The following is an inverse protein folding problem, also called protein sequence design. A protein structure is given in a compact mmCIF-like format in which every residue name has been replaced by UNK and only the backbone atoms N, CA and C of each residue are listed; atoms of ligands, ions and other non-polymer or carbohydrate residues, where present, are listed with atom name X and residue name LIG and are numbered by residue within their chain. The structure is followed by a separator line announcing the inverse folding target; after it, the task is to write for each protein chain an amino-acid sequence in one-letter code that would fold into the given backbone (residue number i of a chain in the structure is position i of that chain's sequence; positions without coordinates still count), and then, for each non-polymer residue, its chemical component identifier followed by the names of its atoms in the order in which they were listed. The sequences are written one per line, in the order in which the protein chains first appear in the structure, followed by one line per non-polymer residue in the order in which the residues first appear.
data_IF_483937572063
#
_entry.id   IF_483937572063
#
_cell.length_a   1.000
_cell.length_b   1.000
_cell.length_c   1.000
_cell.angle_alpha   90.00
_cell.angle_beta   90.00
_cell.angle_gamma   90.00
#
_symmetry.space_group_name_H-M   'P 1'
#
loop_
_entity.id
_entity.type
_entity.pdbx_description
1 polymer ?
#
# COMPACT_ATOMS: atom_id res chain seq x y z
N UNK A 1 -6.83 5.85 -1.85
CA UNK A 1 -8.30 5.42 -0.66
C UNK A 1 -9.33 6.27 -1.43
N UNK A 2 -9.57 6.83 -2.37
CA UNK A 2 -10.70 7.65 -2.48
C UNK A 2 -11.89 6.13 -4.05
N UNK A 3 -11.19 5.67 -4.38
CA UNK A 3 -11.45 4.62 -5.42
C UNK A 3 -12.16 3.39 -4.49
N UNK A 4 -11.64 3.36 -3.47
CA UNK A 4 -12.04 2.19 -2.55
C UNK A 4 -13.63 2.46 -1.90
N UNK A 5 -13.54 3.47 -1.21
CA UNK A 5 -14.58 4.38 -0.69
C UNK A 5 -16.03 3.87 -1.60
N UNK A 6 -15.77 4.85 -3.27
CA UNK A 6 -16.75 4.49 -3.89
C UNK A 6 -17.39 3.46 -4.54
N UNK A 7 -16.54 2.47 -4.48
CA UNK A 7 -17.34 0.68 -4.63
C UNK A 7 -17.96 0.15 -3.57
N UNK A 8 -17.36 0.77 -2.57
CA UNK A 8 -18.42 0.64 -1.16
C UNK A 8 -20.14 1.10 -1.17
N UNK A 9 -19.76 2.15 -1.01
CA UNK A 9 -21.08 2.94 -1.15
C UNK A 9 -22.10 2.25 -2.37
N UNK A 10 -21.81 1.78 -3.77
CA UNK A 10 -22.15 1.70 -4.73
C UNK A 10 -22.50 -0.28 -4.35
N UNK A 11 -21.69 -0.94 -3.94
CA UNK A 11 -22.11 -2.02 -3.00
C UNK A 11 -23.16 -2.23 -2.14
N UNK A 12 -22.93 -1.78 -1.07
CA UNK A 12 -24.20 -1.08 -0.11
C UNK A 12 -25.06 -0.92 -1.04
N UNK A 13 -25.18 0.15 -1.54
CA UNK A 13 -26.68 0.59 -1.92
C UNK A 13 -27.13 -0.56 -2.95
N UNK A 14 -26.45 -1.41 -3.78
CA UNK A 14 -26.82 -2.49 -4.84
C UNK A 14 -27.83 -3.67 -3.20
N UNK A 15 -26.92 -3.76 -2.43
CA UNK A 15 -27.78 -5.07 -1.19
C UNK A 15 -29.00 -4.54 -0.65
N UNK A 16 -28.88 -3.21 -0.24
CA UNK A 16 -30.21 -2.65 0.23
C UNK A 16 -31.71 -2.81 -0.68
N UNK A 17 -30.94 -2.44 -2.03
CA UNK A 17 -31.80 -2.11 -3.45
C UNK A 17 -33.11 -3.62 -3.13
N UNK A 18 -31.96 -4.46 -3.04
CA UNK A 18 -32.38 -6.42 -3.28
C UNK A 18 -32.73 -6.41 -1.61
N UNK A 19 -32.72 -6.41 -0.88
CA UNK A 19 -33.96 -6.29 0.30
C UNK A 19 -34.67 -5.46 0.23
N UNK A 20 -35.07 -4.84 -0.13
CA UNK A 20 -35.90 -3.49 -0.25
C UNK A 20 -37.16 -4.12 -1.22
N UNK A 21 -36.64 -4.87 -2.44
CA UNK A 21 -37.64 -5.52 -3.29
C UNK A 21 -37.84 -7.04 -3.25
N UNK A 22 -36.92 -7.55 -2.28
CA UNK A 22 -37.38 -8.78 -1.44
C UNK A 22 -39.00 -8.41 -0.65
N UNK A 23 -38.30 -7.61 0.26
CA UNK A 23 -40.10 -6.95 1.09
C UNK A 23 -41.35 -6.68 0.55
N UNK A 24 -40.90 -5.61 -1.06
CA UNK A 24 -42.06 -5.50 -1.31
C UNK A 24 -42.55 -6.65 -2.08
N UNK A 25 -42.28 -8.01 -2.69
CA UNK A 25 -42.42 -9.14 -3.21
C UNK A 25 -43.43 -9.92 -1.80
N UNK A 26 -43.04 -9.74 -1.27
CA UNK A 26 -43.50 -10.46 0.25
C UNK A 26 -44.82 -9.95 0.65
N UNK A 27 -44.62 -8.40 0.43
CA UNK A 27 -46.07 -7.53 1.13
C UNK A 27 -46.95 -7.53 -0.62
N UNK A 28 -46.58 -7.90 -1.63
CA UNK A 28 -47.55 -8.30 -2.33
C UNK A 28 -48.01 -9.63 -1.96
N UNK A 29 -47.34 -10.48 -2.01
CA UNK A 29 -48.06 -11.65 -1.36
C UNK A 29 -49.09 -11.64 -0.86
N UNK A 30 -48.31 -10.50 0.53
CA UNK A 30 -50.13 -10.66 1.86
C UNK A 30 -50.89 -9.46 1.47
N UNK A 31 -51.00 -8.43 0.37
CA UNK A 31 -51.94 -8.27 -0.01
C UNK A 31 -52.62 -9.08 -1.02
N UNK A 32 -52.23 -9.52 -1.75
CA UNK A 32 -53.12 -10.68 -2.22
C UNK A 32 -54.09 -11.84 -1.31
N UNK A 33 -53.50 -12.20 -0.65
CA UNK A 33 -54.25 -13.31 0.90
C UNK A 33 -55.34 -12.41 0.86
N UNK A 34 -54.97 -10.58 1.50
CA UNK A 34 -56.07 -9.92 1.98
C UNK A 34 -57.14 -9.83 0.93
N UNK A 35 -56.85 -9.70 -0.16
CA UNK A 35 -57.90 -8.86 -1.46
C UNK A 35 -58.78 -11.14 -1.79
N UNK A 36 -57.72 -11.68 -1.28
CA UNK A 36 -58.69 -13.02 -1.86
C UNK A 36 -59.67 -13.32 -0.67
N UNK A 37 -59.41 -12.85 0.71
CA UNK A 37 -60.12 -12.70 1.57
C UNK A 37 -61.37 -12.04 1.67
N UNK A 38 -60.89 -10.80 0.97
CA UNK A 38 -62.42 -9.31 0.47
C UNK A 38 -63.27 -10.24 -0.90
N UNK A 39 -62.98 -11.41 -1.45
CA UNK A 39 -63.13 -11.60 -2.37
C UNK A 39 -64.92 -12.58 -1.97
N UNK A 40 -63.83 -13.71 -0.81
CA UNK A 40 -64.51 -14.57 -0.49
C UNK A 40 -65.82 -13.85 0.77
N UNK A 41 -65.92 -13.01 1.32
CA UNK A 41 -66.66 -12.07 1.76
C UNK A 41 -67.31 -11.20 1.49
N UNK A 42 -67.19 -10.92 0.14
CA UNK A 42 -68.34 -10.42 -0.98
C UNK A 42 -69.03 -11.53 -1.46
N UNK A 43 -68.47 -12.34 -1.64
CA UNK A 43 -69.21 -13.76 -2.25
C UNK A 43 -70.15 -14.55 -1.41
N UNK A 44 -70.05 -14.19 -0.09
CA UNK A 44 -71.05 -14.49 1.15
C UNK A 44 -72.06 -14.03 0.88
N UNK A 45 -71.72 -12.39 1.12
CA UNK A 45 -72.84 -11.69 1.27
C UNK A 45 -73.89 -11.52 -0.32
N UNK A 46 -73.49 -11.75 -1.46
CA UNK A 46 -74.09 -11.72 -2.45
C UNK A 46 -75.70 -13.27 -2.06
N UNK A 47 -74.68 -14.25 -1.55
CA UNK A 47 -75.41 -15.16 -1.22
C UNK A 47 -76.15 -14.87 -0.39
N UNK A 48 -75.71 -14.36 1.03
CA UNK A 48 -77.21 -13.99 1.87
C UNK A 48 -77.95 -13.09 1.16
N UNK A 49 -77.99 -11.94 0.87
CA UNK A 49 -78.65 -10.76 0.02
C UNK A 49 -79.53 -11.73 -0.92
N UNK A 50 -78.94 -12.69 -2.02
CA UNK A 50 -79.64 -13.63 -2.77
C UNK A 50 -80.93 -14.61 -1.46
N UNK A 51 -80.50 -15.32 -0.22
CA UNK A 51 -81.40 -15.75 0.48
C UNK A 51 -82.25 -15.19 0.88
N UNK A 52 -82.16 -14.31 1.48
CA UNK A 52 -83.30 -13.15 1.65
C UNK A 52 -84.05 -12.27 0.77
N UNK A 53 -83.91 -11.92 -0.56
CA UNK A 53 -84.40 -11.59 -1.42
C UNK A 53 -85.60 -13.27 -1.75
N UNK A 54 -84.94 -14.23 -2.00
CA UNK A 54 -85.91 -15.35 -1.75
C UNK A 54 -86.89 -15.39 -0.51
N UNK A 55 -86.49 -15.05 0.16
CA UNK A 55 -87.68 -14.90 1.67
C UNK A 55 -88.80 -13.99 1.14
N UNK A 56 -87.81 -12.99 1.16
CA UNK A 56 -88.80 -11.70 1.19
C UNK A 56 -90.37 -12.48 0.01
N UNK A 57 -89.99 -12.87 -1.32
CA UNK A 57 -90.68 -13.05 -2.08
C UNK A 57 -92.07 -14.04 -2.11
N UNK A 58 -91.84 -15.06 -0.75
CA UNK A 58 -92.47 -15.79 0.43
C UNK A 58 -93.51 -15.31 1.19
N UNK A 59 -93.48 -13.90 1.45
CA UNK A 59 -94.83 -13.53 2.11
C UNK A 59 -95.93 -12.55 1.59
N UNK A 60 -97.17 -12.86 2.12
CA UNK A 60 -98.31 -12.51 1.42
C UNK A 60 -98.34 -10.88 0.72
N UNK A 61 -98.69 -10.91 -0.25
CA UNK A 61 -98.93 -10.00 -1.35
C UNK A 61 -99.77 -8.82 -0.23
N UNK A 62 -99.05 -7.62 -0.13
CA UNK A 62 -99.25 -6.72 0.57
C UNK A 62 -98.42 -5.05 -0.05
N UNK A 63 -98.48 -4.10 0.15
CA UNK A 63 -97.68 -3.15 -0.24
C UNK A 63 -96.37 -2.74 0.93
N UNK A 64 -96.49 -3.33 1.87
CA UNK A 64 -95.15 -3.68 2.81
C UNK A 64 -94.35 -4.80 2.32
N UNK A 65 -94.73 -5.56 1.82
CA UNK A 65 -94.06 -6.64 1.24
C UNK A 65 -93.85 -6.79 0.05
N UNK A 66 -94.20 -5.55 -0.97
CA UNK A 66 -93.65 -5.08 -2.32
C UNK A 66 -92.55 -3.96 -2.12
N UNK A 67 -92.22 -3.24 -0.97
CA UNK A 67 -91.45 -2.85 -0.61
C UNK A 67 -90.12 -3.45 0.08
N UNK A 68 -90.31 -4.85 0.57
CA UNK A 68 -89.28 -5.56 1.47
C UNK A 68 -88.49 -6.35 0.21
N UNK A 69 -89.51 -6.57 -0.94
CA UNK A 69 -89.00 -7.14 -2.44
C UNK A 69 -88.05 -6.24 -2.97
N UNK A 70 -88.24 -5.52 -3.18
CA UNK A 70 -87.60 -3.57 -3.56
C UNK A 70 -86.12 -3.59 -3.10
N UNK A 71 -86.46 -3.22 -2.08
CA UNK A 71 -85.40 -3.58 -1.00
C UNK A 71 -84.31 -4.41 -1.41
N UNK A 72 -84.57 -5.91 -1.07
CA UNK A 72 -84.04 -7.09 -1.10
C UNK A 72 -83.17 -7.07 -2.37
N UNK A 73 -84.03 -6.77 -3.67
CA UNK A 73 -83.34 -6.65 -5.08
C UNK A 73 -82.43 -6.13 -4.97
N UNK A 74 -82.10 -4.63 -4.48
CA UNK A 74 -81.34 -3.61 -4.60
C UNK A 74 -79.98 -3.60 -3.38
N UNK A 75 -80.33 -5.00 -2.50
CA UNK A 75 -79.36 -5.04 -1.98
C UNK A 75 -78.47 -6.33 -2.47
N UNK A 76 -78.93 -7.34 -3.00
CA UNK A 76 -78.61 -8.17 -4.24
C UNK A 76 -77.90 -7.10 -5.52
N UNK A 77 -77.99 -6.34 -5.98
CA UNK A 77 -77.28 -5.71 -6.90
C UNK A 77 -76.17 -4.80 -6.11
N UNK A 78 -76.49 -4.60 -5.14
CA UNK A 78 -74.86 -3.86 -4.29
C UNK A 78 -74.29 -5.22 -3.96
N UNK A 79 -74.75 -5.97 -2.99
CA UNK A 79 -73.42 -7.37 -3.44
C UNK A 79 -72.99 -7.61 -4.60
N UNK A 80 -73.38 -8.16 -5.81
CA UNK A 80 -72.39 -8.03 -6.52
C UNK A 80 -71.76 -6.94 -7.65
N UNK A 81 -72.07 -5.89 -7.15
CA UNK A 81 -71.22 -4.36 -7.55
C UNK A 81 -69.97 -4.91 -6.75
N UNK A 82 -70.53 -4.80 -5.26
CA UNK A 82 -69.06 -5.27 -4.11
C UNK A 82 -68.21 -6.68 -4.54
N UNK A 83 -68.78 -7.36 -5.44
CA UNK A 83 -68.33 -8.70 -5.53
C UNK A 83 -67.70 -8.33 -6.89
N UNK A 84 -67.87 -7.49 -7.75
CA UNK A 84 -67.05 -7.26 -9.21
C UNK A 84 -66.17 -6.71 -8.38
N UNK A 85 -65.93 -5.71 -7.68
CA UNK A 85 -65.11 -4.70 -7.44
C UNK A 85 -64.17 -5.49 -6.55
N UNK A 86 -64.64 -5.97 -5.65
CA UNK A 86 -63.07 -7.40 -5.66
C UNK A 86 -62.74 -8.41 -6.48
N UNK A 87 -63.13 -8.19 -7.21
CA UNK A 87 -62.48 -9.53 -8.27
C UNK A 87 -61.68 -8.36 -9.11
N UNK A 88 -61.98 -7.71 -9.36
CA UNK A 88 -61.79 -6.26 -10.12
C UNK A 88 -59.94 -6.40 -9.26
N UNK A 89 -60.08 -6.00 -7.91
CA UNK A 89 -58.97 -5.52 -7.16
C UNK A 89 -57.72 -6.56 -7.11
N UNK A 90 -58.64 -7.93 -6.83
CA UNK A 90 -57.70 -9.10 -6.99
C UNK A 90 -56.92 -9.25 -8.01
N UNK A 91 -57.66 -9.29 -9.22
CA UNK A 91 -57.06 -9.09 -10.70
C UNK A 91 -55.54 -8.13 -10.92
N UNK A 92 -55.90 -6.86 -10.67
CA UNK A 92 -55.39 -5.55 -10.30
C UNK A 92 -54.22 -6.22 -9.69
N UNK A 93 -54.15 -6.68 -8.22
CA UNK A 93 -53.23 -7.25 -7.62
C UNK A 93 -51.99 -8.41 -7.80
N UNK A 94 -53.03 -9.36 -8.98
CA UNK A 94 -52.09 -10.01 -9.13
C UNK A 94 -51.47 -9.49 -10.50
N UNK A 95 -51.73 -8.65 -11.08
CA UNK A 95 -50.75 -8.50 -12.91
C UNK A 95 -49.58 -7.40 -11.68
N UNK A 96 -50.06 -6.38 -10.67
CA UNK A 96 -48.71 -5.89 -9.82
C UNK A 96 -47.69 -6.61 -9.28
N UNK A 97 -47.88 -8.22 -9.07
CA UNK A 97 -47.64 -9.15 -7.91
C UNK A 97 -46.40 -9.65 -8.83
N UNK A 98 -46.66 -9.67 -10.08
CA UNK A 98 -46.56 -10.33 -11.81
C UNK A 98 -45.37 -9.40 -12.19
N UNK A 99 -45.61 -7.79 -12.11
CA UNK A 99 -44.92 -7.07 -12.73
C UNK A 99 -43.83 -6.66 -11.41
N UNK A 100 -43.85 -7.24 -9.98
CA UNK A 100 -43.22 -6.55 -8.96
C UNK A 100 -42.04 -7.74 -9.19
N UNK A 101 -42.30 -9.34 -9.10
CA UNK A 101 -41.60 -10.32 -9.05
C UNK A 101 -40.21 -9.95 -10.70
N UNK A 102 -40.64 -9.79 -12.21
CA UNK A 102 -39.85 -9.27 -12.80
C UNK A 102 -38.88 -8.21 -12.95
N UNK A 103 -39.69 -7.41 -12.27
CA UNK A 103 -38.56 -5.65 -11.52
C UNK A 103 -37.47 -6.40 -10.82
N UNK A 104 -37.76 -7.57 -9.65
CA UNK A 104 -36.60 -7.69 -9.09
C UNK A 104 -36.01 -9.07 -9.56
N UNK A 105 -36.43 -9.47 -10.16
CA UNK A 105 -35.34 -10.78 -11.05
C UNK A 105 -34.55 -9.63 -12.42
N UNK A 106 -35.00 -8.61 -13.11
CA UNK A 106 -34.18 -7.98 -13.65
C UNK A 106 -32.82 -7.16 -12.91
N UNK A 107 -33.49 -6.50 -11.49
CA UNK A 107 -32.81 -6.28 -10.38
C UNK A 107 -31.46 -6.99 -10.53
N UNK A 108 -31.78 -7.97 -9.40
CA UNK A 108 -30.88 -8.71 -9.57
C UNK A 108 -29.96 -9.39 -10.19
N UNK A 109 -30.13 -9.52 -12.00
CA UNK A 109 -29.25 -9.98 -13.05
C UNK A 109 -28.28 -8.28 -12.85
N UNK A 110 -29.04 -7.10 -12.89
CA UNK A 110 -27.87 -6.00 -12.96
C UNK A 110 -26.54 -5.85 -11.91
N UNK A 111 -27.50 -5.99 -10.27
CA UNK A 111 -26.68 -6.23 -9.55
C UNK A 111 -25.15 -7.08 -9.94
N UNK A 112 -25.05 -8.59 -10.11
CA UNK A 112 -24.81 -9.36 -10.66
C UNK A 112 -23.65 -9.05 -11.45
N UNK A 113 -24.24 -8.62 -12.59
CA UNK A 113 -23.30 -8.07 -13.53
C UNK A 113 -22.36 -6.76 -13.26
N UNK A 114 -22.95 -6.15 -12.18
CA UNK A 114 -22.29 -4.89 -11.68
C UNK A 114 -21.05 -4.97 -10.80
N UNK A 115 -21.11 -6.51 -10.15
CA UNK A 115 -20.34 -7.09 -9.16
C UNK A 115 -19.20 -7.55 -9.59
N UNK A 116 -19.77 -8.54 -11.13
CA UNK A 116 -18.45 -9.08 -11.52
C UNK A 116 -17.70 -8.00 -12.23
N UNK A 117 -18.39 -7.06 -13.41
CA UNK A 117 -17.28 -5.70 -13.23
C UNK A 117 -16.13 -4.97 -12.78
N UNK A 118 -17.03 -5.25 -11.08
CA UNK A 118 -16.42 -4.60 -10.58
C UNK A 118 -14.90 -5.03 -9.78
N UNK A 119 -15.09 -6.51 -9.74
CA UNK A 119 -14.01 -7.47 -9.44
C UNK A 119 -13.40 -7.82 -10.35
N UNK A 120 -13.47 -7.58 -11.97
CA UNK A 120 -12.40 -7.37 -12.88
C UNK A 120 -11.25 -6.17 -12.88
N UNK A 121 -12.37 -5.26 -12.66
CA UNK A 121 -11.16 -3.75 -12.60
C UNK A 121 -10.45 -3.88 -11.64
N UNK A 122 -11.06 -4.60 -10.32
CA UNK A 122 -9.93 -3.95 -9.12
C UNK A 122 -8.78 -5.06 -9.13
N UNK A 123 -8.99 -6.62 -10.11
CA UNK A 123 -7.69 -7.04 -10.54
C UNK A 123 -7.08 -6.81 -11.67
N UNK A 124 -7.46 -5.74 -12.62
CA UNK A 124 -6.23 -5.27 -13.39
C UNK A 124 -5.77 -3.89 -12.53
N UNK A 125 -6.76 -3.49 -11.69
CA UNK A 125 -5.95 -2.44 -11.07
C UNK A 125 -4.71 -3.20 -9.92
N UNK A 126 -4.40 -4.03 -9.75
CA UNK A 126 -3.73 -5.01 -8.42
C UNK A 126 -2.89 -5.09 -9.60
N UNK A 127 -3.03 -6.10 -10.57
CA UNK A 127 -1.48 -6.40 -11.51
C UNK A 127 -0.85 -5.31 -12.04
N UNK A 128 -1.81 -4.17 -12.44
CA UNK A 128 -1.23 -3.21 -12.93
C UNK A 128 0.12 -2.29 -11.79
N UNK A 129 -0.38 -2.22 -10.55
CA UNK A 129 -0.02 -1.86 -9.36
C UNK A 129 1.75 -2.96 -8.81
N UNK A 130 1.29 -3.93 -8.92
CA UNK A 130 2.13 -4.95 -8.76
C UNK A 130 3.81 -4.57 -9.61
N UNK A 131 3.28 -4.76 -10.92
CA UNK A 131 3.99 -4.78 -12.29
C UNK A 131 4.95 -3.46 -11.99
N UNK A 132 4.26 -2.14 -11.58
CA UNK A 132 4.85 -0.99 -11.29
C UNK A 132 5.95 -0.99 -10.17
N UNK A 133 5.55 -1.54 -9.12
CA UNK A 133 6.10 -2.04 -7.84
C UNK A 133 7.50 -2.64 -8.28
N UNK A 134 7.72 -4.07 -9.04
CA UNK A 134 8.75 -4.73 -9.88
C UNK A 134 9.65 -3.61 -10.01
N UNK A 135 9.09 -2.69 -10.83
CA UNK A 135 9.82 -1.80 -12.03
C UNK A 135 10.76 -0.71 -10.99
N UNK A 136 9.66 -0.26 -10.40
CA UNK A 136 10.82 0.21 -8.97
C UNK A 136 11.79 -0.26 -8.36
N UNK A 137 11.41 -1.30 -7.83
CA UNK A 137 12.39 -2.29 -6.74
C UNK A 137 13.74 -2.82 -7.97
N UNK A 138 13.43 -3.02 -9.28
CA UNK A 138 14.91 -2.80 -9.66
C UNK A 138 15.48 -2.43 -10.39
N UNK A 139 14.88 -1.03 -10.58
CA UNK A 139 15.27 0.65 -10.55
C UNK A 139 16.87 0.51 -9.50
N UNK A 140 16.12 0.54 -8.26
CA UNK A 140 16.49 0.87 -6.91
C UNK A 140 17.59 -0.42 -6.78
N UNK A 141 17.37 -1.50 -6.78
CA UNK A 141 18.74 -2.49 -7.37
C UNK A 141 19.90 -1.98 -7.82
N UNK A 142 19.47 -1.61 -9.32
CA UNK A 142 20.35 -0.75 -9.90
C UNK A 142 21.19 -0.10 -9.60
N UNK A 143 20.35 1.09 -9.01
CA UNK A 143 21.02 2.53 -8.00
C UNK A 143 22.12 1.90 -7.43
N UNK A 144 21.91 0.90 -6.50
CA UNK A 144 22.17 0.43 -5.23
C UNK A 144 23.73 -0.50 -5.80
N UNK A 145 23.40 -0.94 -7.10
CA UNK A 145 24.82 -1.64 -7.43
C UNK A 145 25.93 -0.67 -8.09
N UNK A 146 25.32 0.55 -8.86
CA UNK A 146 26.08 1.40 -8.84
C UNK A 146 26.94 2.26 -8.01
N UNK A 147 26.15 2.64 -7.26
CA UNK A 147 26.67 3.58 -5.77
C UNK A 147 27.60 3.08 -5.34
N UNK A 148 27.66 1.11 -5.12
CA UNK A 148 28.47 0.41 -4.31
C UNK A 148 29.91 0.39 -5.63
N UNK A 149 29.59 -0.07 -7.04
CA UNK A 149 30.70 0.12 -8.00
C UNK A 149 31.43 1.26 -7.81
N UNK A 150 31.29 2.27 -7.30
CA UNK A 150 31.61 4.47 -7.53
C UNK A 150 32.39 4.11 -6.28
N UNK A 151 31.77 3.43 -4.98
CA UNK A 151 32.15 3.32 -3.69
C UNK A 151 33.58 2.68 -3.34
N UNK A 152 33.96 0.71 -4.46
CA UNK A 152 34.80 0.55 -4.47
C UNK A 152 35.89 0.93 -5.42
N UNK A 153 35.84 1.74 -6.62
CA UNK A 153 36.58 2.35 -7.01
C UNK A 153 37.54 3.77 -6.75
N UNK A 154 36.74 4.16 -6.08
CA UNK A 154 37.30 5.41 -5.02
C UNK A 154 38.33 4.86 -3.92
N UNK A 155 37.74 3.70 -3.58
CA UNK A 155 38.51 3.02 -2.18
C UNK A 155 39.76 2.61 -2.86
N UNK A 156 39.61 1.78 -3.85
CA UNK A 156 41.54 1.56 -4.86
C UNK A 156 42.24 2.54 -4.76
N UNK A 157 41.43 3.68 -5.66
CA UNK A 157 41.94 4.77 -6.18
C UNK A 157 42.68 5.23 -4.31
N UNK A 158 42.41 5.59 -3.58
CA UNK A 158 42.63 6.12 -2.62
C UNK A 158 43.62 4.96 -1.94
N UNK A 159 43.71 3.51 -2.41
CA UNK A 159 44.59 2.74 -1.48
C UNK A 159 45.77 2.68 -2.52
N UNK A 160 46.40 2.88 -3.63
CA UNK A 160 47.23 3.17 -4.60
C UNK A 160 47.65 4.56 -4.60
N UNK A 161 46.84 5.44 -4.06
CA UNK A 161 47.68 6.85 -3.68
C UNK A 161 48.27 6.55 -2.29
N UNK A 162 47.95 6.25 -1.61
CA UNK A 162 48.75 5.81 -0.27
C UNK A 162 50.12 4.72 -0.52
N UNK A 163 49.84 3.76 -1.15
CA UNK A 163 51.04 3.03 -1.47
C UNK A 163 52.11 3.33 -2.07
N UNK A 164 51.52 4.88 -3.18
CA UNK A 164 52.53 5.40 -3.82
C UNK A 164 53.70 6.22 -3.26
N UNK A 165 52.94 7.16 -2.09
CA UNK A 165 53.30 8.00 -1.29
C UNK A 165 54.38 7.00 -0.41
N UNK A 166 54.03 6.03 -0.12
CA UNK A 166 54.81 5.16 0.87
C UNK A 166 55.77 4.66 0.60
N UNK A 167 56.34 4.40 -0.79
CA UNK A 167 57.33 3.54 -1.78
C UNK A 167 58.07 5.18 -2.15
N UNK A 168 57.51 5.92 -2.19
CA UNK A 168 58.01 7.47 -2.38
C UNK A 168 58.83 7.87 -1.43
N UNK A 169 58.61 7.70 -0.16
CA UNK A 169 58.82 7.86 1.44
C UNK A 169 60.35 7.23 1.51
N UNK A 170 60.37 5.47 1.10
CA UNK A 170 61.11 4.91 1.83
C UNK A 170 62.47 4.97 0.67
N UNK A 171 62.12 5.52 -0.20
CA UNK A 171 63.06 5.50 -1.38
C UNK A 171 63.91 6.68 -0.73
N UNK A 172 63.76 7.71 -0.17
CA UNK A 172 63.79 8.85 0.28
C UNK A 172 64.67 8.39 1.42
N UNK A 173 63.88 7.64 2.17
CA UNK A 173 65.33 7.31 3.84
C UNK A 173 66.15 6.28 3.17
N UNK A 174 66.15 5.71 2.05
CA UNK A 174 67.07 4.81 1.82
C UNK A 174 68.42 5.60 1.11
N UNK A 175 68.19 6.65 0.39
CA UNK A 175 69.30 7.52 -0.44
C UNK A 175 69.60 8.59 1.43
N UNK A 176 69.25 8.40 1.90
CA UNK A 176 69.18 9.66 3.32
C UNK A 176 70.45 8.30 3.75
N UNK A 177 70.01 7.31 4.19
CA UNK A 177 70.87 6.39 4.95
C UNK A 177 71.96 6.22 4.36
N UNK A 178 71.81 6.02 2.60
CA UNK A 178 73.64 5.63 2.08
C UNK A 178 74.48 6.94 1.87
N UNK A 179 73.91 8.23 1.75
CA UNK A 179 74.66 9.76 2.38
C UNK A 179 75.27 9.45 3.40
N UNK A 180 74.69 9.32 4.67
CA UNK A 180 74.92 8.69 6.38
C UNK A 180 75.87 8.03 6.24
N UNK A 181 76.04 6.38 5.76
CA UNK A 181 76.94 5.35 5.44
C UNK A 181 78.05 6.40 4.59
N UNK A 182 78.40 6.76 3.87
CA UNK A 182 79.50 7.69 3.14
C UNK A 182 80.26 8.36 3.61
N UNK A 183 79.54 9.44 4.79
CA UNK A 183 80.21 9.80 5.53
C UNK A 183 80.84 9.45 6.85
N UNK A 184 80.13 8.53 7.11
CA UNK A 184 80.51 7.91 8.16
C UNK A 184 81.81 7.14 7.67
N UNK A 185 81.92 6.57 6.68
CA UNK A 185 82.98 5.50 6.28
C UNK A 185 84.25 7.09 6.08
N UNK A 186 84.05 7.70 5.58
CA UNK A 186 84.95 8.78 4.94
C UNK A 186 85.73 9.61 6.18
N UNK A 187 85.07 9.54 7.32
CA UNK A 187 85.06 9.78 8.97
C UNK A 187 86.19 9.14 9.20
N UNK A 188 85.77 7.64 9.11
CA UNK A 188 86.60 6.74 9.75
C UNK A 188 88.25 6.63 8.86
N UNK A 189 88.46 6.39 7.82
CA UNK A 189 88.85 6.83 6.98
C UNK A 189 90.17 7.73 7.08
N UNK A 190 89.62 9.17 7.35
CA UNK A 190 90.24 10.42 8.12
C UNK A 190 90.62 9.82 9.08
N UNK A 191 90.09 9.25 10.19
CA UNK A 191 90.75 8.96 11.72
C UNK A 191 91.76 7.63 11.29
N UNK A 192 91.91 7.48 10.51
CA UNK A 192 92.78 6.19 10.48
C UNK A 192 94.17 6.64 9.64
N UNK A 193 93.93 7.25 8.97
CA UNK A 193 94.63 8.71 8.65
C UNK A 193 95.83 8.81 9.53
N UNK A 194 94.81 10.04 10.59
CA UNK A 194 95.31 10.60 11.76
C UNK A 194 95.85 9.79 12.32
N UNK A 195 95.57 8.48 12.89
CA UNK A 195 96.24 7.81 13.61
C UNK A 195 97.31 7.41 13.31
N UNK A 196 97.61 6.87 12.24
CA UNK A 196 98.59 6.38 11.44
C UNK A 196 99.76 7.10 11.15
N UNK A 197 99.24 8.98 11.19
CA UNK A 197 100.36 9.85 11.44
C UNK A 197 100.86 9.89 12.64
N UNK A 198 100.07 9.74 13.38
CA UNK A 198 100.39 9.62 14.93
C UNK A 198 101.25 8.65 15.37
N UNK A 199 101.12 7.59 14.82
CA UNK A 199 101.79 5.87 14.94
C UNK A 199 103.37 6.27 14.60
N UNK A 200 103.22 7.24 13.38
CA UNK A 200 104.86 7.57 12.60
C UNK A 200 105.58 8.57 12.98
N UNK A 201 105.18 9.35 14.56
CA UNK A 201 105.42 10.80 15.06
C UNK A 201 105.90 9.84 16.10
N UNK A 202 105.21 8.51 16.76
CA UNK A 202 105.49 7.83 18.09
C UNK A 202 106.65 7.48 17.54
N UNK A 203 107.23 6.33 16.52
CA UNK A 203 107.98 6.21 16.50
C UNK A 203 109.66 6.81 15.82
N UNK A 204 109.59 8.21 16.16
CA UNK A 204 110.88 8.89 16.17
C UNK A 204 111.63 9.40 17.28
N UNK A 205 111.09 9.01 18.09
CA UNK A 205 111.74 9.49 20.30
C UNK A 205 112.54 8.32 20.21
N UNK A 206 113.52 8.22 20.89
CA UNK A 206 114.43 6.88 20.77
C UNK A 206 114.04 6.80 22.44
N UNK A 207 114.01 5.32 23.27
CA UNK A 207 113.33 5.13 24.34
C UNK A 207 114.57 5.78 25.29
N UNK A 208 113.49 5.94 26.84
CA UNK A 208 114.34 5.63 27.90
C UNK A 208 112.45 5.35 28.86
N UNK A 209 113.16 4.06 29.64
CA UNK A 209 112.54 3.76 30.78
C UNK A 209 112.13 4.53 31.55
N UNK A 210 111.22 4.31 32.19
CA UNK A 210 111.23 4.45 33.78
C UNK A 210 109.77 3.95 34.31
N UNK A 211 109.78 3.73 35.61
CA UNK A 211 108.81 2.20 36.62
C UNK A 211 107.55 2.86 36.95
N UNK A 212 106.36 1.85 37.22
CA UNK A 212 105.51 1.51 37.61
C UNK A 212 105.23 3.28 38.58
N UNK A 213 103.66 2.98 38.59
CA UNK A 213 102.72 3.39 39.52
C UNK A 213 101.25 2.78 39.30
N UNK A 214 100.85 2.19 40.32
CA UNK A 214 99.65 1.62 40.88
C UNK A 214 97.86 2.15 40.46
N UNK A 215 97.25 2.19 40.30
CA UNK A 215 95.53 2.54 40.46
C UNK A 215 94.46 2.02 39.86
N UNK A 216 93.96 1.30 40.90
CA UNK A 216 92.79 0.57 40.36
C UNK A 216 91.54 1.45 39.77
N UNK A 217 89.72 0.66 39.62
CA UNK A 217 89.53 -0.16 38.52
C UNK A 217 87.94 1.06 38.23
N UNK A 218 87.92 0.13 36.62
CA UNK A 218 86.59 0.45 36.11
C UNK A 218 85.70 -0.33 34.90
N UNK A 219 85.09 -0.98 35.96
CA UNK A 219 83.02 -1.44 35.24
C UNK A 219 83.53 -1.67 33.87
N UNK A 220 83.52 -3.13 33.23
CA UNK A 220 83.18 -3.31 32.28
C UNK A 220 81.65 -2.90 32.10
N UNK A 221 81.08 -2.23 31.61
CA UNK A 221 79.72 -1.93 30.89
C UNK A 221 79.36 -3.04 30.09
N UNK A 222 78.14 -3.80 31.16
CA UNK A 222 77.12 -4.64 30.29
C UNK A 222 76.89 -4.19 29.08
N UNK A 223 76.89 -5.76 28.29
CA UNK A 223 76.42 -5.95 26.91
C UNK A 223 75.04 -5.98 26.92
N UNK A 224 73.86 -5.14 26.81
CA UNK A 224 72.61 -5.21 26.67
C UNK A 224 72.07 -6.27 25.82
N UNK A 225 71.69 -7.27 26.13
CA UNK A 225 70.72 -8.65 25.57
C UNK A 225 69.55 -7.97 25.01
N UNK A 226 69.77 -8.49 23.66
CA UNK A 226 68.39 -8.87 22.71
C UNK A 226 67.73 -9.07 23.80
N UNK A 227 66.38 -8.55 23.91
CA UNK A 227 65.04 -8.99 24.04
C UNK A 227 63.88 -9.90 22.97
N UNK A 228 63.41 -10.59 23.45
CA UNK A 228 63.01 -11.38 22.25
C UNK A 228 61.52 -10.68 21.70
N UNK A 229 60.51 -10.34 20.82
CA UNK A 229 59.36 -9.82 20.80
C UNK A 229 58.90 -10.70 21.17
N UNK A 230 57.98 -9.76 21.74
CA UNK A 230 56.59 -10.13 22.39
C UNK A 230 55.41 -9.88 21.77
N UNK A 231 54.75 -11.25 21.10
CA UNK A 231 53.25 -11.50 20.21
C UNK A 231 52.06 -10.38 21.61
N UNK A 232 51.62 -9.22 21.28
CA UNK A 232 50.76 -8.93 21.67
C UNK A 232 49.46 -9.14 21.34
N UNK A 233 48.49 -10.28 21.76
CA UNK A 233 47.24 -10.64 21.69
C UNK A 233 46.32 -9.70 20.81
N UNK A 234 45.45 -9.72 20.62
CA UNK A 234 44.24 -9.65 20.30
C UNK A 234 43.06 -8.84 21.27
N UNK A 235 43.26 -7.68 21.81
CA UNK A 235 42.03 -7.08 22.84
C UNK A 235 40.26 -7.57 21.71
N UNK A 236 40.17 -8.40 21.82
CA UNK A 236 38.82 -8.41 21.84
C UNK A 236 37.86 -7.29 22.74
N UNK A 237 37.37 -6.52 21.27
CA UNK A 237 36.16 -5.31 21.58
C UNK A 237 34.85 -5.71 22.33
N UNK A 238 34.09 -5.69 23.63
CA UNK A 238 33.14 -6.27 24.42
C UNK A 238 32.41 -5.11 23.42
N UNK A 239 31.18 -5.87 23.40
CA UNK A 239 30.04 -4.62 22.83
C UNK A 239 29.61 -3.84 22.96
N UNK A 240 28.88 -2.64 22.86
CA UNK A 240 28.68 -1.51 23.29
C UNK A 240 26.62 -1.28 23.26
N UNK A 241 26.39 -1.44 24.37
CA UNK A 241 25.14 -1.43 24.80
C UNK A 241 23.99 -0.30 23.93
N UNK A 242 22.98 -1.05 23.48
CA UNK A 242 21.94 -0.62 22.97
C UNK A 242 21.25 1.03 24.17
N UNK A 243 21.53 2.06 23.37
CA UNK A 243 20.74 3.08 24.31
C UNK A 243 19.52 3.12 22.92
N UNK A 244 17.92 2.58 23.92
CA UNK A 244 16.82 3.56 23.27
C UNK A 244 16.66 4.80 23.49
N UNK A 245 16.14 5.67 22.42
CA UNK A 245 16.12 6.70 22.21
C UNK A 245 14.56 7.09 22.33
N UNK A 246 13.37 7.20 22.44
CA UNK A 246 12.19 7.71 23.05
C UNK A 246 12.06 9.01 22.64
N UNK A 247 11.17 8.97 21.48
CA UNK A 247 9.91 9.55 20.88
C UNK A 247 10.14 11.05 20.23
N UNK A 248 9.55 10.97 19.02
CA UNK A 248 9.30 12.20 18.61
C UNK A 248 7.96 12.03 17.51
N UNK A 249 6.45 12.76 18.39
CA UNK A 249 5.66 12.92 17.73
C UNK A 249 5.36 13.11 16.30
N UNK A 250 3.89 12.56 15.20
CA UNK A 250 3.72 13.16 14.13
C UNK A 250 3.09 14.39 14.10
N UNK A 251 3.71 15.62 13.78
CA UNK A 251 3.03 16.68 13.85
C UNK A 251 1.60 17.18 12.76
N UNK A 252 0.83 17.27 13.31
CA UNK A 252 -0.32 17.50 12.71
C UNK A 252 0.05 18.33 11.54
N UNK A 253 -0.62 18.52 10.67
CA UNK A 253 -0.78 19.24 9.26
C UNK A 253 -2.54 19.71 8.77
N UNK A 254 -2.10 20.78 9.30
CA UNK A 254 -3.25 21.56 9.10
C UNK A 254 -4.52 21.51 7.99
N UNK A 255 -5.78 21.50 8.13
CA UNK A 255 -6.78 21.53 7.12
C UNK A 255 -6.54 22.65 6.30
N UNK A 256 -5.85 22.89 4.76
CA UNK A 256 -6.35 23.90 4.07
C UNK A 256 -7.58 23.58 3.74
N UNK A 257 -7.75 24.80 3.27
CA UNK A 257 -9.87 25.45 2.77
C UNK A 257 -9.85 25.17 1.45
N UNK A 258 -10.93 24.61 1.32
CA UNK A 258 -11.34 23.91 -0.51
C UNK A 258 -11.30 25.40 -1.58
N UNK A 259 -10.85 24.99 -2.48
CA UNK A 259 -10.96 26.27 -3.39
C UNK A 259 -11.87 25.08 -4.83
N UNK A 260 -12.75 26.00 -5.28
CA UNK A 260 -13.83 25.49 -6.57
C UNK A 260 -12.94 25.49 -7.97
N UNK A 261 -13.23 24.42 -8.60
CA UNK A 261 -13.49 24.67 -9.48
C UNK A 261 -14.46 25.12 -10.39
N UNK A 262 -14.62 26.46 -11.11
CA UNK A 262 -15.80 26.95 -11.48
C UNK A 262 -16.34 26.13 -12.85
N UNK A 263 -17.60 26.36 -13.52
CA UNK A 263 -18.51 26.24 -14.39
C UNK A 263 -17.41 26.48 -15.57
N UNK A 264 -17.53 25.52 -16.17
CA UNK A 264 -16.83 25.96 -17.95
C UNK A 264 -18.07 25.45 -18.88
N UNK A 265 -18.61 26.28 -19.03
CA UNK A 265 -19.77 26.18 -19.94
C UNK A 265 -19.75 25.37 -21.32
N UNK A 266 -21.44 24.65 -21.72
CA UNK A 266 -21.42 24.56 -23.26
C UNK A 266 -20.67 25.20 -24.56
N UNK A 267 -20.49 24.42 -25.26
CA UNK A 267 -20.31 24.97 -26.75
C UNK A 267 -21.48 24.15 -27.27
N UNK A 268 -22.07 24.38 -27.90
CA UNK A 268 -22.81 23.88 -29.05
C UNK A 268 -22.68 24.43 -30.52
N UNK A 269 -22.37 23.36 -31.70
CA UNK A 269 -21.89 23.20 -32.13
C UNK A 269 -21.41 22.52 -33.10
N UNK A 270 -21.71 21.45 -34.48
CA UNK A 270 -22.89 22.02 -34.98
C UNK A 270 -23.60 20.85 -35.72
N UNK A 271 -25.10 20.79 -36.14
CA UNK A 271 -25.39 21.08 -37.95
C UNK A 271 -24.98 20.19 -38.59
N UNK A 272 -25.90 19.33 -38.93
CA UNK A 272 -26.61 18.25 -39.85
C UNK A 272 -25.88 18.26 -41.15
N UNK A 273 -25.19 17.63 -41.45
CA UNK A 273 -25.21 17.51 -43.28
C UNK A 273 -26.56 16.57 -43.83
N UNK A 274 -27.44 16.94 -44.61
CA UNK A 274 -28.76 16.74 -44.97
C UNK A 274 -27.74 15.59 -46.00
N UNK A 275 -27.85 14.57 -46.57
CA UNK A 275 -27.93 13.19 -47.54
C UNK A 275 -28.99 13.73 -48.27
N UNK A 276 -28.41 12.85 -49.49
CA UNK A 276 -29.30 13.33 -50.91
C UNK A 276 -30.60 12.08 -50.93
N UNK A 277 -31.78 12.69 -51.73
CA UNK A 277 -32.27 11.84 -52.48
C UNK A 277 -31.62 11.36 -53.78
N UNK A 278 -31.99 10.43 -54.36
CA UNK A 278 -31.69 10.02 -55.66
C UNK A 278 -33.00 10.23 -56.02
N UNK A 279 -33.13 11.00 -57.16
CA UNK A 279 -34.21 10.79 -58.37
C UNK A 279 -33.74 10.46 -60.00
N UNK A 280 -34.57 9.08 -59.95
CA UNK A 280 -34.67 8.44 -61.72
C UNK A 280 -34.92 7.18 -61.26
#
# INVERSE_FOLDING_TARGET
MAARKKTAVKSASAASASKAQEKKSADAVKALVGLAKNVAKASAAVKAASKKAAAARKKKKSPESAKAVAAAKAAVLAAKKQLAAAKAALAAGKKDAAAAKVAAKKAAAKAKVAEKKAAAKAKAAAKKAAAKAKVAEKKAAAKAKAAAKKAAAKAKAAARKKASKAKAAAKKAEAKAKKAAKKAAAKEKLAAKKAAAKAKKAAKKPAKAKKAKAAKPAKAKKAKAAKPAKAKKAKAAKPAKAKKAKAAKPAKAKKAKAAKPAKAKASKRGRKPKAAAPAA
#
